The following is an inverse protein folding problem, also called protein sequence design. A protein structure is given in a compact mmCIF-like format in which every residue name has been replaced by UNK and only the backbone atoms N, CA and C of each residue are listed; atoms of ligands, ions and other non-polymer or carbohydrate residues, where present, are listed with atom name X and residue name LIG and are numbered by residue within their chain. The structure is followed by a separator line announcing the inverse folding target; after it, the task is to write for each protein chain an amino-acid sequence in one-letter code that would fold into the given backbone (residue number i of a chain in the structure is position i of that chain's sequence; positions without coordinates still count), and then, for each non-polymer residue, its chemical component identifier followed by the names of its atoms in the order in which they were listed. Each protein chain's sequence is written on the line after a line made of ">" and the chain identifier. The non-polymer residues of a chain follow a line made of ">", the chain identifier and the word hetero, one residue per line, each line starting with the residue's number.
data_IF_145048295608
#
_entry.id   IF_145048295608
#
_cell.length_a   1.000
_cell.length_b   1.000
_cell.length_c   1.000
_cell.angle_alpha   90.00
_cell.angle_beta   90.00
_cell.angle_gamma   90.00
#
_symmetry.space_group_name_H-M   'P 1'
#
loop_
_entity.id
_entity.type
_entity.pdbx_description
1 polymer ?
#
# COMPACT_ATOMS: atom_id res chain seq x y z
N UNK A 1 -8.05 26.22 12.40
CA UNK A 1 -8.32 25.02 12.06
C UNK A 1 -7.64 24.27 10.77
N UNK A 2 -7.08 25.11 9.30
CA UNK A 2 -6.38 24.98 8.02
C UNK A 2 -4.83 24.17 8.65
N UNK A 3 -4.24 25.08 9.62
CA UNK A 3 -2.87 24.91 10.30
C UNK A 3 -2.94 23.41 10.99
N UNK A 4 -3.83 22.90 11.73
CA UNK A 4 -3.94 21.52 12.67
C UNK A 4 -4.01 20.68 11.77
N UNK A 5 -5.24 20.69 10.61
CA UNK A 5 -5.62 19.83 9.56
C UNK A 5 -4.08 19.12 8.61
N UNK A 6 -3.73 20.40 8.41
CA UNK A 6 -2.04 20.24 7.90
C UNK A 6 -1.41 19.41 8.44
N UNK A 7 -0.90 19.87 9.83
CA UNK A 7 -0.26 19.22 10.61
C UNK A 7 -0.44 17.94 10.66
N UNK A 8 -1.38 17.62 11.29
CA UNK A 8 -2.24 16.23 11.17
C UNK A 8 -2.10 15.29 9.72
N UNK A 9 -2.56 15.26 8.86
CA UNK A 9 -2.46 15.18 7.65
C UNK A 9 -0.83 15.18 6.94
N UNK A 10 0.17 15.98 7.51
CA UNK A 10 1.51 15.48 7.22
C UNK A 10 2.39 14.87 8.07
N UNK A 11 1.58 14.88 9.55
CA UNK A 11 2.61 13.74 10.70
C UNK A 11 2.27 12.31 10.14
N UNK A 12 0.90 12.22 9.59
CA UNK A 12 -0.27 10.45 9.21
C UNK A 12 0.73 10.01 7.37
N UNK A 13 1.20 11.24 7.41
CA UNK A 13 1.92 10.98 5.83
C UNK A 13 3.65 10.32 6.07
N UNK A 14 3.83 11.15 6.69
CA UNK A 14 5.66 10.86 6.67
C UNK A 14 5.54 9.28 7.94
N UNK A 15 4.69 8.95 8.32
CA UNK A 15 4.69 7.97 9.57
C UNK A 15 4.22 6.70 8.15
N UNK A 16 3.13 6.81 7.33
CA UNK A 16 3.44 5.99 6.26
C UNK A 16 4.06 5.88 5.44
N UNK A 17 4.71 6.76 4.84
CA UNK A 17 5.92 6.32 3.73
C UNK A 17 6.98 6.38 4.94
N UNK A 18 8.02 6.56 5.90
CA UNK A 18 8.91 5.78 6.74
C UNK A 18 8.20 4.57 7.22
N UNK A 19 7.04 4.00 7.52
CA UNK A 19 6.71 2.78 7.87
C UNK A 19 7.14 2.12 6.92
N UNK A 20 6.24 1.96 5.90
CA UNK A 20 6.55 1.19 4.35
C UNK A 20 7.70 1.16 3.94
N UNK A 21 8.43 2.44 3.64
CA UNK A 21 9.47 2.46 3.26
C UNK A 21 10.82 1.48 4.04
N UNK A 22 10.44 1.38 5.54
CA UNK A 22 11.46 0.76 6.72
C UNK A 22 11.27 -0.84 6.43
N UNK A 23 9.97 -0.72 5.77
CA UNK A 23 9.01 -2.34 5.66
C UNK A 23 9.95 -2.88 4.44
N UNK A 24 10.22 -2.24 3.12
CA UNK A 24 10.98 -2.66 1.62
C UNK A 24 12.16 -2.90 2.32
N UNK A 25 12.46 -2.07 3.16
CA UNK A 25 13.79 -1.73 3.19
C UNK A 25 14.34 -3.23 4.05
N UNK A 26 13.74 -3.68 5.16
CA UNK A 26 13.82 -4.91 6.15
C UNK A 26 14.02 -5.99 5.17
N UNK A 27 12.84 -6.53 4.31
CA UNK A 27 12.97 -7.17 3.33
C UNK A 27 14.05 -7.24 2.52
N UNK A 28 14.81 -6.23 1.67
CA UNK A 28 15.69 -6.43 0.86
C UNK A 28 17.14 -6.70 1.82
N UNK A 29 17.08 -6.45 3.05
CA UNK A 29 18.51 -6.60 4.16
C UNK A 29 18.36 -7.58 3.93
N UNK A 30 17.49 -8.19 4.94
CA UNK A 30 17.29 -9.71 5.08
C UNK A 30 16.93 -11.09 4.49
N UNK A 31 18.00 -11.71 3.88
CA UNK A 31 18.10 -12.80 3.24
C UNK A 31 17.08 -14.10 4.28
N UNK A 32 16.92 -13.60 5.28
CA UNK A 32 16.36 -15.05 6.19
C UNK A 32 15.02 -14.68 6.02
N UNK A 33 14.08 -13.72 5.86
CA UNK A 33 13.09 -12.92 5.81
C UNK A 33 12.49 -13.69 3.97
N UNK A 34 12.87 -13.73 3.40
CA UNK A 34 12.50 -14.22 2.23
C UNK A 34 11.60 -15.07 1.70
N UNK A 35 10.58 -15.32 2.76
CA UNK A 35 9.27 -16.14 2.67
C UNK A 35 8.10 -15.30 1.70
N UNK A 36 7.41 -15.94 1.12
CA UNK A 36 6.61 -15.37 0.45
C UNK A 36 5.42 -14.37 0.85
N UNK A 37 5.36 -14.55 2.24
CA UNK A 37 4.57 -13.67 2.80
C UNK A 37 4.91 -12.03 3.11
N UNK A 38 7.06 -11.86 3.23
CA UNK A 38 7.19 -10.63 3.16
C UNK A 38 7.36 -10.35 1.81
N UNK A 39 7.70 -11.02 1.14
CA UNK A 39 7.30 -10.29 -0.76
C UNK A 39 6.22 -10.00 -0.87
N UNK A 40 5.07 -10.39 -0.21
CA UNK A 40 3.67 -9.50 -0.78
C UNK A 40 3.68 -8.45 0.00
N UNK A 41 4.49 -8.63 1.38
CA UNK A 41 4.35 -7.32 2.55
C UNK A 41 4.44 -6.45 1.50
N UNK A 42 6.32 -6.58 1.33
CA UNK A 42 6.56 -5.57 0.58
C UNK A 42 5.86 -5.11 -0.69
N UNK A 43 5.15 -5.39 -1.19
CA UNK A 43 4.10 -4.98 -2.54
C UNK A 43 2.75 -4.42 -2.24
N UNK A 44 2.61 -4.34 -0.89
CA UNK A 44 1.45 -3.87 -0.21
C UNK A 44 1.61 -3.02 0.23
N UNK A 45 3.04 -2.39 0.93
CA UNK A 45 3.52 -1.61 1.24
C UNK A 45 4.02 -0.77 -0.28
N UNK A 46 4.51 -0.85 -0.88
CA UNK A 46 4.39 -0.22 -2.64
C UNK A 46 3.31 0.63 -2.79
N UNK A 47 2.01 -0.42 -2.65
CA UNK A 47 0.85 0.26 -2.73
C UNK A 47 0.09 1.16 -1.99
N UNK A 48 0.55 0.92 -0.52
CA UNK A 48 0.31 1.76 0.47
C UNK A 48 0.52 3.31 0.14
N UNK A 49 2.16 3.02 -0.20
CA UNK A 49 2.77 4.57 -0.79
C UNK A 49 2.01 5.22 -1.65
N UNK A 50 1.76 4.29 -2.96
CA UNK A 50 0.94 4.87 -3.71
C UNK A 50 -0.43 5.49 -3.60
N UNK A 51 -1.50 5.07 -2.68
CA UNK A 51 -2.67 5.27 -2.21
C UNK A 51 -2.09 6.82 -1.74
N UNK A 52 -1.56 6.62 -0.61
CA UNK A 52 -1.14 8.13 0.17
C UNK A 52 -0.87 9.12 -0.98
N UNK A 53 0.23 8.74 -0.93
CA UNK A 53 0.59 9.82 -2.55
C UNK A 53 -0.38 10.33 -4.07
N UNK A 54 -1.34 9.49 -3.64
CA UNK A 54 -2.50 10.37 -4.28
C UNK A 54 -3.75 11.07 -3.21
N UNK A 55 -3.66 10.38 -2.17
CA UNK A 55 -4.61 11.09 -1.59
C UNK A 55 -4.22 12.35 -0.46
N UNK A 56 -3.26 12.07 -0.32
CA UNK A 56 -2.55 13.52 1.10
C UNK A 56 -2.08 14.81 0.30
N UNK A 57 -2.04 14.44 -1.01
CA UNK A 57 -1.55 15.91 -1.60
C UNK A 57 -3.39 16.50 -2.30
N UNK A 58 -4.19 15.53 -2.34
CA UNK A 58 -5.52 16.00 -2.81
C UNK A 58 -6.34 16.96 -1.38
N UNK A 59 -5.92 16.21 -0.81
CA UNK A 59 -6.23 17.02 0.76
C UNK A 59 -5.62 18.01 1.12
N UNK A 60 -4.61 17.90 0.96
CA UNK A 60 -3.82 19.53 1.62
C UNK A 60 -4.58 20.54 0.18
N UNK A 61 -4.45 20.15 -1.23
CA UNK A 61 -4.75 21.37 -2.06
C UNK A 61 -6.08 21.65 -1.78
N UNK A 62 -7.25 20.89 -1.53
CA UNK A 62 -8.44 20.96 -0.86
C UNK A 62 -8.42 21.81 0.36
N UNK A 63 -7.74 22.24 1.33
CA UNK A 63 -7.33 22.71 2.41
C UNK A 63 -7.09 24.24 2.02
N UNK A 64 -6.17 24.22 0.86
CA UNK A 64 -5.50 25.44 0.84
C UNK A 64 -6.50 26.24 0.05
N UNK A 65 -7.00 25.75 -1.09
CA UNK A 65 -8.06 26.46 -2.21
C UNK A 65 -9.67 25.93 -1.78
N UNK A 66 -10.02 26.84 -0.99
CA UNK A 66 -11.68 26.40 -0.85
C UNK A 66 -12.45 26.38 -1.82
N UNK A 67 -11.60 26.06 -3.60
CA UNK A 67 -12.23 25.96 -4.47
C UNK A 67 -12.09 24.93 -5.56
N UNK A 68 -12.79 23.90 -4.79
CA UNK A 68 -12.66 22.39 -5.24
C UNK A 68 -12.72 22.17 -7.33
N UNK A 69 -11.72 23.06 -7.94
CA UNK A 69 -12.18 22.96 -9.32
C UNK A 69 -10.94 22.07 -9.95
N UNK A 70 -11.35 20.97 -10.15
CA UNK A 70 -10.19 19.88 -10.30
C UNK A 70 -11.10 19.43 -11.72
N UNK A 71 -9.83 20.12 -12.72
CA UNK A 71 -10.60 19.32 -14.28
C UNK A 71 -11.16 18.09 -14.30
N UNK A 72 -12.05 17.94 -15.00
CA UNK A 72 -12.72 16.47 -15.52
C UNK A 72 -11.61 15.76 -15.97
N UNK A 73 -10.37 15.84 -16.58
CA UNK A 73 -9.46 14.77 -16.54
C UNK A 73 -8.64 14.32 -15.22
N UNK A 74 -8.14 15.23 -14.88
CA UNK A 74 -7.61 14.70 -13.39
C UNK A 74 -8.08 14.32 -12.64
N UNK A 75 -10.06 14.35 -12.63
CA UNK A 75 -10.41 13.76 -11.58
C UNK A 75 -10.69 11.95 -12.35
N UNK A 76 -10.84 12.17 -13.67
CA UNK A 76 -11.05 10.51 -14.22
C UNK A 76 -9.61 9.76 -13.97
N UNK A 77 -8.45 10.44 -14.02
CA UNK A 77 -6.87 9.74 -13.90
C UNK A 77 -6.78 9.53 -12.38
N UNK A 78 -7.82 10.61 -11.32
CA UNK A 78 -6.78 9.90 -9.49
C UNK A 78 -8.33 8.96 -9.60
N UNK A 79 -9.78 8.63 -9.99
CA UNK A 79 -10.31 7.73 -9.57
C UNK A 79 -9.92 6.51 -10.11
N UNK A 80 -9.15 6.43 -11.71
CA UNK A 80 -8.74 5.28 -11.85
C UNK A 80 -7.41 4.71 -10.96
N UNK A 81 -6.64 5.39 -10.73
CA UNK A 81 -5.51 5.62 -9.95
C UNK A 81 -5.99 4.81 -8.43
N UNK A 82 -6.68 5.28 -7.92
CA UNK A 82 -6.97 5.00 -6.43
C UNK A 82 -8.15 3.53 -6.80
N UNK A 83 -8.79 3.41 -7.62
CA UNK A 83 -9.59 2.00 -7.77
C UNK A 83 -8.37 1.08 -8.07
N UNK A 84 -7.32 0.98 -8.71
CA UNK A 84 -6.40 0.57 -9.62
C UNK A 84 -5.41 0.05 -8.47
N UNK A 85 -4.94 0.75 -7.40
CA UNK A 85 -4.21 0.53 -6.30
C UNK A 85 -4.99 -0.37 -5.37
N UNK A 86 -6.22 0.53 -5.03
CA UNK A 86 -6.60 0.20 -3.90
C UNK A 86 -7.43 -1.27 -4.41
N UNK A 87 -7.52 -2.16 -5.95
CA UNK A 87 -7.66 -2.77 -6.07
C UNK A 87 -6.59 -4.14 -6.00
N UNK A 88 -5.49 -3.32 -6.32
CA UNK A 88 -3.86 -4.14 -6.27
C UNK A 88 -4.22 -4.52 -4.50
N UNK A 89 -4.41 -3.71 -3.31
CA UNK A 89 -3.90 -4.16 -2.29
C UNK A 89 -5.35 -5.03 -1.65
N UNK A 90 -6.18 -4.55 -2.00
CA UNK A 90 -7.29 -6.22 -1.99
C UNK A 90 -7.05 -7.28 -2.68
N UNK A 91 -5.89 -7.58 -3.79
CA UNK A 91 -5.83 -8.92 -4.21
C UNK A 91 -4.85 -9.47 -3.15
N UNK A 92 -3.52 -8.70 -2.79
CA UNK A 92 -2.35 -8.99 -2.07
C UNK A 92 -2.88 -9.39 -0.55
N UNK A 93 -3.94 -8.65 0.20
CA UNK A 93 -4.68 -8.37 1.14
C UNK A 93 -5.20 -10.35 1.35
N UNK A 94 -5.98 -10.48 0.35
CA UNK A 94 -6.11 -11.61 0.13
C UNK A 94 -5.00 -13.17 0.00
N UNK A 95 -4.29 -12.76 -1.13
CA UNK A 95 -3.10 -13.12 -1.40
C UNK A 95 -2.57 -14.10 0.32
N UNK A 96 -2.26 -12.62 1.24
CA UNK A 96 -1.73 -13.18 2.37
C UNK A 96 -2.45 -14.10 3.22
N UNK A 97 -3.95 -13.73 3.40
CA UNK A 97 -4.85 -14.51 3.84
C UNK A 97 -4.82 -15.96 3.26
N UNK A 98 -4.79 -16.04 2.20
CA UNK A 98 -4.86 -17.48 1.61
C UNK A 98 -3.35 -18.14 1.54
N UNK A 99 -1.86 -17.49 2.00
CA UNK A 99 -0.93 -17.78 2.26
C UNK A 99 -0.89 -18.43 3.98
N UNK A 100 -1.53 -17.61 4.49
CA UNK A 100 -1.91 -17.81 6.10
C UNK A 100 -2.87 -19.49 6.24
N UNK A 101 -3.52 -19.06 5.44
CA UNK A 101 -4.95 -20.76 5.33
C UNK A 101 -4.29 -21.53 4.62
N UNK A 102 -3.46 -21.62 3.83
CA UNK A 102 -2.74 -23.24 3.14
C UNK A 102 -1.70 -23.36 3.94
N UNK A 103 -0.87 -22.62 4.77
CA UNK A 103 0.38 -22.91 5.81
C UNK A 103 -0.48 -24.07 6.60
N UNK A 104 -1.67 -23.54 7.44
CA UNK A 104 -2.58 -23.75 8.67
C UNK A 104 -3.05 -25.13 7.92
N UNK A 105 -3.61 -25.78 6.69
CA UNK A 105 -4.74 -26.55 6.44
C UNK A 105 -3.96 -27.36 5.64
N UNK A 106 -2.39 -27.14 4.95
CA UNK A 106 -1.99 -28.15 4.40
C UNK A 106 -0.04 -27.91 4.35
N UNK A 107 0.66 -28.13 5.82
CA UNK A 107 1.83 -27.86 5.80
C UNK A 107 2.55 -28.23 4.45
N UNK A 108 2.41 -29.68 4.17
CA UNK A 108 3.10 -30.53 3.36
C UNK A 108 3.18 -29.86 1.80
N UNK A 109 1.71 -29.61 1.44
CA UNK A 109 2.19 -29.02 0.12
C UNK A 109 2.16 -27.71 -0.18
N UNK A 110 2.37 -26.95 1.08
CA UNK A 110 2.61 -25.07 1.50
C UNK A 110 4.02 -24.86 0.18
N UNK A 111 5.36 -25.70 0.68
CA UNK A 111 6.36 -25.25 0.40
C UNK A 111 6.02 -25.28 -1.66
N UNK A 112 4.89 -26.73 -2.00
CA UNK A 112 4.98 -26.45 -3.49
C UNK A 112 4.00 -25.58 -4.16
N UNK A 113 3.19 -24.83 -3.45
CA UNK A 113 2.35 -23.74 -3.83
C UNK A 113 2.94 -22.44 -4.22
N UNK A 114 3.27 -22.38 -2.66
CA UNK A 114 3.99 -20.66 -2.38
C UNK A 114 5.38 -20.97 -2.03
N UNK A 115 5.65 -20.78 -3.86
CA UNK A 115 7.14 -20.83 -4.47
C UNK A 115 7.50 -19.33 -4.54
N UNK A 116 9.12 -18.66 -4.37
CA UNK A 116 8.81 -17.64 -4.75
C UNK A 116 8.85 -17.32 -6.18
N UNK A 117 8.56 -18.26 -7.47
CA UNK A 117 8.30 -18.27 -8.66
C UNK A 117 7.01 -18.25 -9.35
N UNK A 118 6.16 -18.00 -8.08
CA UNK A 118 4.53 -18.34 -8.61
C UNK A 118 3.86 -17.32 -7.78
N UNK A 119 4.50 -16.81 -7.06
CA UNK A 119 4.03 -15.44 -6.03
C UNK A 119 4.34 -14.53 -6.85
#
# INVERSE_FOLDING_TARGET
>A
MHLFLFWFFSVFYMGIILGNLFIVFMVITDSHLHTPMYFLLANLSLLDIGLSSTTVPKMISNLFTNCNIITFPKCMIQIFFIHFVGGGEMVVLIAMAYDRYTAICKPLHYLTIMSPKMC
#
